data_IF_507350887177
#
_entry.id   IF_507350887177
#
_cell.length_a   1.000
_cell.length_b   1.000
_cell.length_c   1.000
_cell.angle_alpha   90.00
_cell.angle_beta   90.00
_cell.angle_gamma   90.00
#
_symmetry.space_group_name_H-M   'P 1'
#
loop_
_entity.id
_entity.type
_entity.pdbx_description
1 polymer ?
#
# COMPACT_ATOMS: atom_id res chain seq x y z
N UNK A 1 20.71 18.84 -3.58
CA UNK A 1 19.31 18.53 -3.18
C UNK A 1 18.66 18.66 -1.34
N UNK A 2 17.59 19.26 -1.65
CA UNK A 2 16.96 19.41 -0.12
C UNK A 2 16.25 18.31 0.26
N UNK A 3 17.02 17.20 1.35
CA UNK A 3 16.29 16.69 1.94
C UNK A 3 15.31 17.17 2.69
N UNK A 4 13.93 16.36 2.11
CA UNK A 4 12.73 17.30 2.95
C UNK A 4 13.33 17.20 4.21
N UNK A 5 13.54 17.96 5.03
CA UNK A 5 13.34 17.78 6.31
C UNK A 5 12.44 17.02 7.28
N UNK A 6 12.37 15.83 8.07
CA UNK A 6 11.57 15.34 8.78
C UNK A 6 10.70 16.41 9.54
N UNK A 7 9.81 17.21 8.82
CA UNK A 7 8.99 18.28 9.00
C UNK A 7 8.02 17.58 9.71
N UNK A 8 7.32 17.97 10.97
CA UNK A 8 5.72 17.85 11.20
C UNK A 8 4.78 17.89 10.25
N UNK A 9 4.36 16.35 10.25
CA UNK A 9 3.30 16.00 9.48
C UNK A 9 1.95 15.75 10.35
N UNK A 10 1.22 16.87 10.42
CA UNK A 10 -0.29 16.59 11.12
C UNK A 10 -0.75 15.73 10.92
N UNK A 11 -1.18 15.28 9.31
CA UNK A 11 -1.78 13.15 9.42
C UNK A 11 -0.97 12.47 9.89
N UNK A 12 0.46 12.21 9.61
CA UNK A 12 1.47 11.14 10.03
C UNK A 12 1.18 11.70 11.56
N UNK A 13 1.24 12.24 12.29
CA UNK A 13 1.29 12.44 14.09
C UNK A 13 -0.50 11.97 14.21
N UNK A 14 -1.45 12.21 13.56
CA UNK A 14 -2.58 11.77 13.61
C UNK A 14 -2.79 10.32 13.28
N UNK A 15 -2.42 9.52 12.33
CA UNK A 15 -1.72 8.11 12.33
C UNK A 15 -1.52 7.49 13.16
N UNK A 16 -0.53 8.30 13.23
CA UNK A 16 0.26 7.56 14.55
C UNK A 16 -0.39 7.27 16.46
N UNK A 17 -1.26 8.69 16.35
CA UNK A 17 -1.81 8.78 17.73
C UNK A 17 -3.11 7.91 17.84
N UNK A 18 -4.12 7.52 16.78
CA UNK A 18 -4.47 6.72 16.42
C UNK A 18 -4.59 5.10 16.81
N UNK A 19 -3.14 4.59 15.86
CA UNK A 19 -2.80 3.17 16.00
C UNK A 19 -2.28 3.02 17.88
N UNK A 20 -1.20 4.26 18.59
CA UNK A 20 -1.55 4.29 19.58
C UNK A 20 -2.55 4.15 20.89
N UNK A 21 -3.39 5.02 20.52
CA UNK A 21 -4.62 4.64 20.96
C UNK A 21 -5.95 3.32 20.75
N UNK A 22 -5.59 2.99 19.85
CA UNK A 22 -6.23 1.43 19.28
C UNK A 22 -5.38 0.40 19.88
N UNK A 23 -4.15 0.85 20.33
CA UNK A 23 -3.12 -0.18 20.53
C UNK A 23 -3.59 -0.29 22.39
N UNK A 24 -3.29 0.82 22.74
CA UNK A 24 -3.95 0.83 24.51
C UNK A 24 -5.35 0.20 24.51
N UNK A 25 -6.35 0.36 24.00
CA UNK A 25 -7.74 0.02 24.13
C UNK A 25 -7.63 -1.38 24.21
N UNK A 26 -6.56 -1.59 22.77
CA UNK A 26 -6.99 -3.52 23.09
C UNK A 26 -6.43 -4.02 23.51
N UNK A 27 -5.12 -3.38 23.81
CA UNK A 27 -4.37 -4.40 25.31
C UNK A 27 -5.01 -4.15 26.56
N UNK A 28 -5.16 -3.17 26.86
CA UNK A 28 -5.33 -2.72 27.76
C UNK A 28 -6.92 -2.61 28.81
N UNK A 29 -7.55 -2.68 27.37
CA UNK A 29 -9.16 -2.51 28.13
C UNK A 29 -9.63 -3.76 27.67
N UNK A 30 -9.78 -3.91 26.34
CA UNK A 30 -10.96 -5.28 25.46
C UNK A 30 -9.66 -6.87 25.97
N UNK A 31 -8.75 -6.66 25.87
CA UNK A 31 -7.95 -8.19 26.24
C UNK A 31 -7.97 -8.19 28.11
N UNK A 32 -7.93 -6.84 28.76
CA UNK A 32 -7.65 -7.54 30.02
C UNK A 32 -9.65 -8.11 30.27
N UNK A 33 -9.85 -7.07 29.94
CA UNK A 33 -11.57 -7.40 30.63
C UNK A 33 -12.12 -8.91 30.23
N UNK A 34 -12.04 -9.14 28.57
CA UNK A 34 -12.29 -10.39 28.22
C UNK A 34 -11.62 -11.40 28.44
N UNK A 35 -10.12 -11.78 28.46
CA UNK A 35 -9.34 -13.05 28.92
C UNK A 35 -8.94 -12.57 30.75
N UNK A 36 -8.40 -11.21 31.35
CA UNK A 36 -7.26 -11.10 32.02
C UNK A 36 -5.83 -10.93 31.40
N UNK A 37 -5.10 -10.05 31.62
CA UNK A 37 -3.59 -10.28 31.22
C UNK A 37 -2.86 -10.94 31.95
N UNK A 38 -3.69 -11.45 33.09
CA UNK A 38 -2.65 -12.58 34.12
C UNK A 38 -2.80 -13.95 33.76
N UNK A 39 -4.17 -14.30 32.79
CA UNK A 39 -4.57 -15.71 32.30
C UNK A 39 -3.42 -15.93 30.80
N UNK A 40 -3.63 -16.97 30.65
CA UNK A 40 -2.41 -17.60 29.44
C UNK A 40 -3.42 -17.19 27.56
N UNK A 41 -4.29 -16.73 28.10
CA UNK A 41 -4.90 -16.58 26.83
C UNK A 41 -4.99 -15.26 26.72
N UNK A 42 -4.76 -14.37 27.80
CA UNK A 42 -4.91 -12.72 27.83
C UNK A 42 -3.09 -12.09 27.59
N UNK A 43 -2.38 -13.16 27.92
CA UNK A 43 -0.88 -12.94 27.46
C UNK A 43 -0.46 -13.39 26.56
N UNK A 44 -0.76 -14.22 25.48
CA UNK A 44 -1.18 -14.44 24.22
C UNK A 44 -1.69 -13.81 23.43
N UNK A 45 -2.84 -12.91 23.54
CA UNK A 45 -3.63 -12.20 22.96
C UNK A 45 -2.84 -11.27 22.90
N UNK A 46 -2.36 -10.11 24.11
CA UNK A 46 -1.68 -9.42 24.35
C UNK A 46 -0.23 -9.66 23.57
N UNK A 47 0.44 -10.34 23.06
CA UNK A 47 1.57 -10.66 22.70
C UNK A 47 1.52 -10.88 20.97
N UNK A 48 0.56 -11.18 20.61
CA UNK A 48 0.47 -11.48 19.28
C UNK A 48 -0.45 -10.05 18.67
N UNK A 49 -1.29 -9.60 19.84
CA UNK A 49 -1.73 -8.12 18.90
C UNK A 49 -0.46 -7.01 19.18
N UNK A 50 0.72 -6.95 19.93
CA UNK A 50 1.98 -6.26 20.06
C UNK A 50 2.61 -6.07 18.88
N UNK A 51 3.38 -7.51 18.43
CA UNK A 51 3.75 -8.33 17.60
C UNK A 51 3.20 -7.68 16.30
N UNK A 52 2.03 -7.56 16.01
CA UNK A 52 1.31 -6.75 14.73
C UNK A 52 0.90 -5.53 14.95
N UNK A 53 0.59 -4.77 16.11
CA UNK A 53 1.22 -2.97 16.08
C UNK A 53 2.55 -2.82 15.45
N UNK A 54 3.41 -3.57 16.46
CA UNK A 54 4.98 -3.25 15.78
C UNK A 54 5.00 -3.45 14.38
N UNK A 55 4.91 -4.49 14.10
CA UNK A 55 4.78 -4.64 12.29
C UNK A 55 4.14 -3.69 11.78
N UNK A 56 3.17 -3.30 12.05
CA UNK A 56 2.54 -2.29 11.37
C UNK A 56 2.69 -0.52 11.52
N UNK A 57 3.64 -0.52 12.99
CA UNK A 57 4.44 0.93 12.88
C UNK A 57 5.50 0.70 11.84
N UNK A 58 6.15 -0.16 11.87
CA UNK A 58 7.71 -0.47 11.59
C UNK A 58 7.29 -0.32 9.70
N UNK A 59 6.05 -0.70 8.80
CA UNK A 59 5.92 -1.05 7.84
C UNK A 59 5.22 0.83 7.23
N UNK A 60 4.67 1.35 8.19
CA UNK A 60 4.45 2.55 8.15
C UNK A 60 5.23 3.47 8.42
N UNK A 61 6.39 3.76 8.86
CA UNK A 61 7.60 4.35 8.67
C UNK A 61 8.22 4.14 7.97
N UNK A 62 8.07 2.93 7.47
CA UNK A 62 9.32 2.84 5.95
C UNK A 62 8.37 3.25 5.07
N UNK A 63 7.29 3.52 5.03
CA UNK A 63 6.16 3.87 3.64
C UNK A 63 6.59 5.54 4.06
N UNK A 64 6.67 6.04 5.35
CA UNK A 64 6.70 7.39 5.10
C UNK A 64 7.81 8.37 4.78
N UNK A 65 9.24 7.67 5.13
CA UNK A 65 10.27 8.20 5.12
C UNK A 65 11.36 7.55 4.03
N UNK A 66 10.45 6.15 3.23
CA UNK A 66 11.32 5.40 1.70
C UNK A 66 11.28 6.54 0.65
N UNK A 67 12.06 6.98 -0.38
CA UNK A 67 12.39 7.79 -1.00
C UNK A 67 11.29 6.66 -2.08
N UNK A 68 10.11 7.43 -2.54
CA UNK A 68 9.10 6.66 -3.67
C UNK A 68 9.51 6.23 -5.01
N UNK A 69 10.76 7.18 -5.17
CA UNK A 69 11.20 6.35 -6.84
C UNK A 69 11.51 7.52 -7.71
N UNK A 70 12.71 7.73 -7.87
CA UNK A 70 13.14 8.74 -9.00
C UNK A 70 13.88 9.33 -10.25
N UNK A 71 12.84 9.95 -10.91
CA UNK A 71 13.48 9.48 -12.53
C UNK A 71 14.59 9.93 -12.46
N UNK A 72 15.60 9.21 -12.88
CA UNK A 72 16.92 9.08 -13.44
C UNK A 72 17.17 10.40 -14.11
N UNK A 73 18.18 11.36 -13.67
CA UNK A 73 18.48 12.92 -14.54
C UNK A 73 18.41 12.52 -16.33
N UNK A 74 19.55 11.68 -16.27
CA UNK A 74 19.95 11.44 -17.59
C UNK A 74 19.10 10.82 -18.49
N UNK A 75 17.73 10.18 -17.77
CA UNK A 75 16.43 9.40 -18.81
C UNK A 75 16.19 9.92 -19.48
N UNK A 76 16.94 8.75 -20.99
CA UNK A 76 16.18 9.21 -22.20
C UNK A 76 15.63 7.88 -22.65
N UNK A 77 14.66 8.36 -23.67
CA UNK A 77 14.02 6.93 -23.90
C UNK A 77 14.28 6.47 -25.30
N UNK A 78 15.13 5.34 -25.28
CA UNK A 78 15.74 4.44 -26.50
C UNK A 78 14.46 4.15 -27.38
N UNK A 79 14.42 4.96 -28.22
CA UNK A 79 13.07 4.29 -29.22
C UNK A 79 13.48 3.24 -29.96
N UNK A 80 14.93 2.73 -30.31
CA UNK A 80 15.37 1.71 -31.00
C UNK A 80 15.30 0.64 -30.13
N UNK A 81 15.32 0.96 -28.86
CA UNK A 81 15.86 -0.78 -28.17
C UNK A 81 14.93 -1.77 -28.28
N UNK A 82 15.18 -2.84 -28.99
CA UNK A 82 13.81 -4.19 -29.69
C UNK A 82 13.88 -4.90 -28.67
N UNK A 83 14.28 -4.48 -27.11
CA UNK A 83 14.11 -5.31 -25.65
C UNK A 83 12.26 -4.02 -25.54
N UNK A 84 12.19 -2.99 -26.07
CA UNK A 84 10.90 -2.70 -25.09
C UNK A 84 10.45 -2.14 -26.30
N UNK A 85 9.13 -3.10 -27.22
CA UNK A 85 8.62 -2.61 -28.58
C UNK A 85 7.48 -1.47 -28.06
N UNK A 86 7.46 -1.10 -26.69
CA UNK A 86 5.97 -0.57 -26.41
C UNK A 86 6.53 0.60 -25.59
N UNK A 87 6.59 1.65 -26.30
CA UNK A 87 6.75 3.05 -25.49
C UNK A 87 5.24 3.99 -25.24
N UNK A 88 5.25 4.42 -23.97
CA UNK A 88 4.33 5.08 -23.31
C UNK A 88 4.42 6.08 -24.63
N UNK A 89 3.41 6.98 -25.23
CA UNK A 89 3.27 7.36 -25.77
C UNK A 89 2.31 8.95 -25.39
N UNK A 90 2.69 10.24 -25.68
CA UNK A 90 1.38 11.26 -25.53
C UNK A 90 0.18 10.79 -26.06
N UNK A 91 -1.12 10.72 -25.37
CA UNK A 91 -2.69 10.72 -25.80
C UNK A 91 -2.79 12.08 -26.72
N UNK A 92 -2.07 13.15 -26.96
CA UNK A 92 -2.11 13.83 -28.16
C UNK A 92 -0.66 14.33 -28.36
N UNK A 93 -0.30 14.10 -29.61
CA UNK A 93 0.73 14.10 -30.83
C UNK A 93 1.54 13.47 -30.68
N UNK A 94 1.11 12.11 -30.30
CA UNK A 94 2.47 11.05 -30.53
C UNK A 94 3.64 11.01 -30.14
N UNK A 95 4.38 12.30 -29.52
CA UNK A 95 5.39 12.74 -28.95
C UNK A 95 5.77 11.88 -27.33
N UNK A 96 6.97 11.25 -27.33
CA UNK A 96 7.69 11.05 -25.92
C UNK A 96 6.87 11.73 -24.85
N UNK A 97 6.50 10.77 -23.81
CA UNK A 97 6.17 11.70 -22.63
C UNK A 97 7.56 12.35 -22.07
N UNK A 98 7.35 13.51 -21.86
CA UNK A 98 8.34 14.72 -21.14
C UNK A 98 7.38 15.74 -20.05
N UNK A 99 8.21 15.66 -19.12
CA UNK A 99 7.86 16.48 -17.84
C UNK A 99 8.08 17.97 -17.71
N UNK A 100 7.71 19.03 -18.24
CA UNK A 100 8.04 20.53 -18.27
C UNK A 100 8.48 21.17 -17.11
N UNK A 101 8.18 20.24 -15.84
CA UNK A 101 8.35 20.93 -14.22
C UNK A 101 9.59 20.01 -13.80
N UNK A 102 9.97 19.33 -14.44
CA UNK A 102 11.37 18.58 -13.99
C UNK A 102 12.30 18.88 -15.60
N UNK A 103 11.89 19.70 -16.54
CA UNK A 103 12.87 19.23 -17.90
C UNK A 103 13.41 17.96 -17.93
N UNK A 104 12.76 16.64 -18.09
CA UNK A 104 13.47 15.35 -18.70
C UNK A 104 12.44 14.55 -19.04
N UNK A 105 12.56 13.54 -19.91
CA UNK A 105 11.80 12.52 -19.91
C UNK A 105 11.12 11.82 -19.15
N UNK A 106 10.33 10.89 -19.24
CA UNK A 106 9.25 10.16 -18.21
C UNK A 106 9.84 8.89 -18.58
N UNK A 107 10.26 8.06 -18.01
CA UNK A 107 10.18 6.85 -17.92
C UNK A 107 8.57 5.84 -17.98
N UNK A 108 8.15 4.96 -18.70
CA UNK A 108 6.83 4.42 -18.86
C UNK A 108 6.76 4.56 -17.26
N UNK A 109 5.29 4.43 -16.79
CA UNK A 109 4.19 4.65 -15.51
C UNK A 109 4.83 5.43 -15.04
N UNK A 110 5.93 6.46 -14.93
CA UNK A 110 6.20 7.52 -14.25
C UNK A 110 5.59 8.66 -14.55
N UNK A 111 5.20 9.42 -13.57
CA UNK A 111 3.97 10.66 -13.24
C UNK A 111 4.84 11.80 -12.22
N UNK A 112 4.25 13.56 -12.59
CA UNK A 112 5.21 14.09 -11.79
C UNK A 112 3.82 14.67 -10.69
N UNK A 113 4.30 14.44 -9.72
CA UNK A 113 3.32 14.16 -8.40
C UNK A 113 3.17 16.30 -8.34
N UNK A 114 2.80 16.53 -7.79
CA UNK A 114 2.81 18.15 -7.61
C UNK A 114 2.74 18.68 -6.41
N UNK A 115 2.38 17.92 -5.54
CA UNK A 115 3.30 18.11 -3.61
C UNK A 115 4.63 17.49 -3.96
N UNK A 116 4.85 16.28 -4.31
CA UNK A 116 6.34 15.82 -3.99
C UNK A 116 7.26 16.39 -5.02
N UNK A 117 6.98 17.48 -5.98
CA UNK A 117 7.49 18.36 -6.91
C UNK A 117 8.47 17.93 -7.81
N UNK A 118 8.04 16.48 -8.23
CA UNK A 118 8.85 15.67 -9.23
C UNK A 118 8.55 14.79 -9.85
N UNK A 119 8.96 13.69 -10.66
CA UNK A 119 8.36 12.84 -11.17
C UNK A 119 8.93 11.57 -10.34
N UNK A 120 7.74 10.42 -10.19
CA UNK A 120 7.77 9.47 -9.47
C UNK A 120 7.32 8.42 -10.28
N UNK A 121 8.63 7.27 -10.09
CA UNK A 121 8.54 6.11 -11.03
C UNK A 121 7.54 5.44 -10.44
N UNK A 122 7.08 4.52 -11.49
CA UNK A 122 5.38 4.01 -10.95
C UNK A 122 4.68 4.52 -10.54
N UNK A 123 4.29 5.79 -10.41
CA UNK A 123 3.71 6.76 -9.60
C UNK A 123 1.94 5.76 -9.27
N UNK A 124 1.63 5.49 -8.45
CA UNK A 124 0.66 5.13 -7.69
C UNK A 124 -0.87 6.51 -7.13
N UNK A 125 0.07 7.07 -6.47
CA UNK A 125 -0.83 8.30 -5.81
C UNK A 125 -0.15 9.15 -4.92
N UNK A 126 -0.08 10.52 -4.51
CA UNK A 126 0.07 10.88 -3.27
C UNK A 126 -0.72 10.61 -2.07
N UNK A 127 0.07 10.01 -1.09
CA UNK A 127 -0.86 9.59 0.01
C UNK A 127 -1.07 10.79 1.39
N UNK A 128 -1.65 11.67 1.48
CA UNK A 128 -1.69 12.65 2.90
C UNK A 128 -0.94 11.78 4.07
N UNK A 129 -2.10 10.95 4.34
CA UNK A 129 -1.64 9.90 5.65
C UNK A 129 -0.19 9.33 6.18
N UNK A 130 0.40 9.20 4.89
CA UNK A 130 2.02 9.08 4.85
C UNK A 130 2.82 10.21 4.69
N UNK A 131 2.03 11.52 4.33
CA UNK A 131 3.08 12.55 3.74
C UNK A 131 3.82 12.29 2.79
N UNK A 132 3.26 10.94 1.59
CA UNK A 132 4.27 10.77 1.04
C UNK A 132 3.84 10.82 -0.37
N UNK A 133 4.38 10.01 -1.50
CA UNK A 133 4.27 9.85 -2.84
C UNK A 133 3.95 8.02 -2.56
N UNK A 134 2.94 7.12 -3.07
CA UNK A 134 3.60 5.97 -3.20
C UNK A 134 3.95 5.72 -4.44
N UNK A 135 5.12 4.62 -4.53
CA UNK A 135 5.32 4.71 -6.32
C UNK A 135 6.13 3.11 -6.17
N UNK A 136 7.04 3.09 -6.81
CA UNK A 136 7.91 2.27 -7.43
C UNK A 136 8.22 1.34 -6.04
N UNK A 137 9.38 2.10 -5.89
CA UNK A 137 10.22 1.93 -4.52
C UNK A 137 9.57 1.36 -2.83
N UNK A 138 8.50 2.30 -2.55
CA UNK A 138 7.56 2.15 -1.60
C UNK A 138 6.52 1.26 -1.82
N UNK A 139 6.30 1.11 -2.97
CA UNK A 139 4.25 0.47 -3.33
C UNK A 139 4.26 -0.46 -2.23
N UNK A 140 5.47 -1.76 -2.44
CA UNK A 140 5.74 -2.91 -1.26
C UNK A 140 5.16 -2.74 0.54
N UNK A 141 5.75 -1.75 0.71
CA UNK A 141 6.03 -1.53 2.04
C UNK A 141 4.47 -0.26 2.45
N UNK A 142 3.89 0.18 1.64
CA UNK A 142 2.48 0.51 1.53
C UNK A 142 1.66 -0.23 1.27
N UNK A 143 1.76 -1.25 0.81
CA UNK A 143 0.49 -2.38 0.37
C UNK A 143 0.66 -2.83 2.40
N UNK A 144 1.97 -3.94 2.10
CA UNK A 144 2.06 -4.75 3.92
C UNK A 144 1.79 -4.04 4.78
N UNK A 145 2.12 -2.17 4.72
CA UNK A 145 1.16 -1.84 5.80
C UNK A 145 -0.28 -1.59 6.14
N UNK A 146 -0.84 -1.68 4.81
CA UNK A 146 -2.47 -1.71 4.79
C UNK A 146 -2.69 -2.96 5.11
N UNK A 147 -2.33 -3.99 4.84
CA UNK A 147 -2.71 -5.76 5.04
C UNK A 147 -3.01 -5.93 6.66
N UNK A 148 -1.65 -4.98 7.48
CA UNK A 148 -1.31 -5.01 8.86
C UNK A 148 -2.15 -4.20 9.41
N UNK A 149 -2.28 -3.40 9.00
CA UNK A 149 -3.40 -2.42 9.61
C UNK A 149 -4.91 -2.76 10.20
N UNK A 150 -5.40 -3.72 8.30
CA UNK A 150 -6.64 -4.41 8.32
C UNK A 150 -6.53 -5.45 9.14
N UNK A 151 -5.78 -6.15 9.51
CA UNK A 151 -5.93 -7.51 10.32
C UNK A 151 -5.94 -6.81 12.06
N UNK A 152 -5.25 -5.87 12.49
CA UNK A 152 -4.85 -4.78 13.34
C UNK A 152 -6.10 -4.31 13.75
N UNK A 153 -7.17 -3.98 12.81
CA UNK A 153 -8.79 -3.20 13.14
C UNK A 153 -9.43 -4.52 13.13
N UNK A 154 -9.13 -5.34 12.57
CA UNK A 154 -10.39 -6.36 12.92
C UNK A 154 -10.10 -7.34 13.82
N UNK A 155 -8.86 -7.58 13.93
CA UNK A 155 -8.42 -8.35 15.40
C UNK A 155 -8.71 -7.40 16.76
N UNK A 156 -8.86 -5.95 16.79
CA UNK A 156 -8.63 -5.34 17.66
C UNK A 156 -11.00 -4.98 17.81
N UNK A 157 -11.69 -4.81 16.42
CA UNK A 157 -13.05 -4.85 16.57
C UNK A 157 -13.56 -6.53 17.38
N UNK A 158 -12.91 -8.08 17.01
CA UNK A 158 -12.94 -8.92 17.50
C UNK A 158 -12.97 -8.86 18.80
N UNK A 159 -11.41 -8.22 19.28
CA UNK A 159 -11.72 -7.87 20.96
C UNK A 159 -12.79 -7.16 21.14
N UNK A 160 -12.82 -5.83 20.98
CA UNK A 160 -13.98 -4.78 21.28
C UNK A 160 -15.58 -5.62 21.32
N UNK A 161 -15.45 -6.75 20.88
CA UNK A 161 -16.96 -7.35 20.73
C UNK A 161 -17.23 -8.15 21.51
N UNK A 162 -15.65 -8.88 21.82
CA UNK A 162 -15.88 -10.33 22.67
C UNK A 162 -15.47 -9.42 24.35
N UNK A 163 -15.18 -8.62 24.83
CA UNK A 163 -14.99 -7.71 25.96
C UNK A 163 -16.53 -7.59 26.50
N UNK A 164 -17.52 -7.16 25.54
CA UNK A 164 -18.78 -6.32 25.67
C UNK A 164 -19.89 -7.95 26.08
N UNK A 165 -19.18 -9.09 25.92
CA UNK A 165 -19.83 -10.53 26.53
C UNK A 165 -19.61 -10.58 27.80
N UNK A 166 -18.54 -9.94 28.49
CA UNK A 166 -18.09 -10.55 29.85
C UNK A 166 -19.14 -9.24 30.93
N UNK A 167 -19.83 -9.43 31.96
CA UNK A 167 -20.71 -9.15 32.85
C UNK A 167 -20.01 -8.32 33.98
N UNK A 168 -20.00 -6.55 33.25
CA UNK A 168 -19.69 -5.43 35.02
C UNK A 168 -19.24 -5.91 35.83
N UNK A 169 -18.03 -6.40 36.48
CA UNK A 169 -17.83 -6.27 37.89
C UNK A 169 -17.83 -5.25 38.46
N UNK A 170 -17.99 -5.42 39.54
CA UNK A 170 -18.54 -4.14 40.74
C UNK A 170 -17.49 -2.86 40.57
N UNK A 171 -17.50 -2.76 39.44
CA UNK A 171 -16.43 -1.34 39.11
C UNK A 171 -17.38 -0.19 39.73
N UNK A 172 -16.24 0.50 40.07
CA UNK A 172 -16.28 2.13 40.92
C UNK A 172 -17.14 2.91 39.84
N UNK A 173 -18.35 3.63 40.19
CA UNK A 173 -18.81 4.50 39.18
C UNK A 173 -18.10 5.62 37.94
N UNK A 174 -16.62 5.62 38.46
CA UNK A 174 -15.77 6.73 38.15
C UNK A 174 -15.16 5.81 36.76
N UNK A 175 -14.77 4.34 37.51
CA UNK A 175 -14.46 3.90 36.28
C UNK A 175 -14.92 3.08 35.52
N UNK A 176 -16.28 2.58 35.34
CA UNK A 176 -16.82 2.17 34.87
C UNK A 176 -17.66 3.56 33.61
N UNK A 177 -17.52 4.69 33.57
CA UNK A 177 -17.73 5.72 33.31
C UNK A 177 -16.18 5.88 31.89
N UNK A 178 -15.07 6.13 32.86
CA UNK A 178 -14.05 5.89 32.22
C UNK A 178 -14.19 5.04 31.00
N UNK A 179 -14.28 3.61 30.97
CA UNK A 179 -14.65 2.56 30.41
C UNK A 179 -15.54 2.46 29.45
N UNK A 180 -16.58 2.99 29.67
CA UNK A 180 -17.24 3.20 28.59
C UNK A 180 -17.53 4.47 27.53
N UNK A 181 -16.56 5.35 28.25
CA UNK A 181 -15.69 6.34 27.01
C UNK A 181 -15.06 6.03 26.31
N UNK A 182 -14.06 4.75 26.46
CA UNK A 182 -12.78 4.10 25.55
C UNK A 182 -13.47 3.55 24.77
N UNK A 183 -14.89 2.48 25.08
CA UNK A 183 -15.57 1.58 24.07
C UNK A 183 -16.37 2.53 22.90
N UNK A 184 -16.96 3.69 23.25
CA UNK A 184 -17.35 4.39 22.60
C UNK A 184 -16.66 4.86 21.34
N UNK A 185 -15.66 5.75 21.85
CA UNK A 185 -14.24 6.07 21.35
C UNK A 185 -14.05 5.22 20.50
N UNK A 186 -13.51 3.87 20.88
CA UNK A 186 -13.06 2.82 20.31
C UNK A 186 -13.84 2.14 18.94
N UNK A 187 -15.15 2.50 19.17
CA UNK A 187 -16.35 1.81 18.01
C UNK A 187 -16.42 2.87 17.40
N UNK A 188 -16.13 4.06 17.61
CA UNK A 188 -16.16 5.41 16.31
C UNK A 188 -15.29 5.34 15.93
N UNK A 189 -14.30 5.36 16.45
CA UNK A 189 -12.74 4.90 15.49
C UNK A 189 -12.80 3.40 14.45
N UNK A 190 -12.78 2.70 15.09
CA UNK A 190 -12.51 1.25 14.34
C UNK A 190 -13.05 0.46 13.55
N UNK A 191 -14.63 0.87 13.59
CA UNK A 191 -15.74 0.53 12.21
C UNK A 191 -15.46 0.99 11.44
N UNK A 192 -15.44 2.69 10.99
CA UNK A 192 -15.33 3.44 9.95
C UNK A 192 -13.77 3.08 9.70
N UNK A 193 -12.72 2.89 10.37
CA UNK A 193 -11.34 2.56 9.66
C UNK A 193 -11.40 1.23 9.65
N UNK A 194 -12.21 0.28 9.45
CA UNK A 194 -11.93 -1.01 9.37
C UNK A 194 -12.35 -0.82 8.15
N UNK A 195 -13.74 -0.21 7.76
CA UNK A 195 -14.38 -0.28 6.52
C UNK A 195 -13.64 0.24 5.37
N UNK A 196 -12.81 1.66 5.80
CA UNK A 196 -12.45 2.24 4.93
C UNK A 196 -10.71 1.68 4.43
N UNK A 197 -10.23 0.82 5.27
CA UNK A 197 -9.13 0.51 5.15
C UNK A 197 -9.13 -1.09 4.24
N UNK A 198 -10.05 -1.65 4.61
CA UNK A 198 -10.47 -2.94 4.04
C UNK A 198 -10.83 -2.60 2.50
N UNK A 199 -11.64 -1.40 1.77
CA UNK A 199 -12.01 -1.24 1.01
C UNK A 199 -10.56 -0.89 0.18
N UNK A 200 -9.66 0.13 0.58
CA UNK A 200 -8.63 0.51 0.06
C UNK A 200 -7.90 -0.79 -0.01
N UNK A 201 -7.53 -1.97 0.67
CA UNK A 201 -7.34 -3.54 0.43
C UNK A 201 -7.40 -4.03 -0.85
N UNK A 202 -8.90 -4.31 -0.67
CA UNK A 202 -9.65 -4.87 -1.34
C UNK A 202 -9.05 -3.98 -3.06
N UNK A 203 -9.36 -2.68 -2.74
CA UNK A 203 -8.70 -1.77 -4.17
C UNK A 203 -6.98 -2.42 -4.74
N UNK A 204 -6.17 -2.33 -3.96
CA UNK A 204 -5.08 -2.49 -4.37
C UNK A 204 -4.80 -4.21 -4.31
N UNK A 205 -5.35 -4.80 -3.75
CA UNK A 205 -5.57 -6.21 -4.78
C UNK A 205 -5.76 -6.16 -6.04
N UNK A 206 -6.62 -5.38 -6.30
CA UNK A 206 -7.39 -5.86 -7.11
C UNK A 206 -6.57 -4.90 -8.81
N UNK A 207 -6.16 -3.67 -8.09
CA UNK A 207 -4.72 -3.29 -9.14
C UNK A 207 -3.49 -4.31 -9.46
N UNK A 208 -3.20 -4.51 -8.10
CA UNK A 208 -1.65 -5.67 -7.84
C UNK A 208 -1.94 -6.87 -9.06
N UNK A 209 -3.10 -7.31 -9.11
CA UNK A 209 -3.98 -8.39 -9.96
C UNK A 209 -3.62 -8.20 -11.26
N UNK A 210 -4.07 -7.13 -11.56
CA UNK A 210 -4.30 -6.38 -12.75
C UNK A 210 -2.66 -6.12 -13.48
N UNK A 211 -1.91 -5.55 -12.61
CA UNK A 211 -0.64 -4.61 -12.71
C UNK A 211 -0.71 -3.28 -12.81
N UNK A 212 -2.05 -2.63 -12.50
CA UNK A 212 -2.31 -1.54 -12.73
C UNK A 212 -2.12 -0.71 -11.51
N UNK A 213 -1.50 0.79 -11.55
CA UNK A 213 -1.34 1.73 -10.64
C UNK A 213 -2.76 2.17 -10.71
N UNK A 214 -2.91 3.18 -9.22
CA UNK A 214 -4.28 3.82 -9.13
C UNK A 214 -4.71 4.95 -10.63
N UNK A 215 -3.47 5.56 -11.10
CA UNK A 215 -3.65 6.13 -12.37
C UNK A 215 -4.03 5.77 -13.59
N UNK A 216 -3.63 4.78 -13.92
CA UNK A 216 -3.04 3.81 -14.88
C UNK A 216 -4.90 3.08 -15.39
N UNK A 217 -5.20 2.95 -13.95
CA UNK A 217 -6.98 2.16 -13.86
C UNK A 217 -7.64 3.66 -14.41
N UNK A 218 -7.67 5.16 -13.44
CA UNK A 218 -8.20 6.29 -14.08
C UNK A 218 -8.32 7.02 -15.82
N UNK A 219 -7.00 6.37 -16.05
CA UNK A 219 -6.42 6.97 -17.53
C UNK A 219 -7.12 5.84 -17.98
N UNK A 220 -6.86 4.36 -17.77
CA UNK A 220 -7.73 3.33 -18.75
C UNK A 220 -9.08 3.32 -19.20
N UNK A 221 -9.71 3.93 -18.42
CA UNK A 221 -11.48 4.06 -18.12
C UNK A 221 -11.89 4.12 -19.69
N UNK A 222 -11.30 5.02 -20.88
CA UNK A 222 -11.85 5.36 -21.97
C UNK A 222 -11.35 3.78 -22.59
N UNK A 223 -10.76 3.66 -22.88
CA UNK A 223 -10.15 2.34 -22.94
C UNK A 223 -10.37 0.72 -23.20
N UNK A 224 -10.60 0.56 -21.80
CA UNK A 224 -11.85 -0.49 -21.33
C UNK A 224 -12.92 0.15 -21.76
N UNK A 225 -13.48 1.36 -21.44
CA UNK A 225 -15.04 1.35 -22.29
C UNK A 225 -15.36 1.21 -23.47
N UNK A 226 -14.60 1.48 -24.80
CA UNK A 226 -13.69 1.16 -25.91
C UNK A 226 -13.96 0.03 -26.02
N UNK A 227 -13.13 -0.91 -25.64
CA UNK A 227 -12.67 -2.48 -25.95
C UNK A 227 -14.05 -3.58 -25.78
N UNK A 228 -14.95 -2.97 -24.16
CA UNK A 228 -16.26 -3.54 -24.34
C UNK A 228 -17.32 -2.93 -25.04
N UNK A 229 -17.27 -2.06 -25.85
CA UNK A 229 -17.93 -1.49 -26.86
C UNK A 229 -17.84 -2.63 -28.11
N UNK A 230 -16.32 -2.86 -28.40
CA UNK A 230 -16.13 -4.17 -29.58
C UNK A 230 -16.13 -4.86 -28.86
N UNK A 231 -17.01 -5.77 -28.04
CA UNK A 231 -16.70 -7.21 -27.42
C UNK A 231 -15.60 -7.65 -26.62
N UNK A 232 -15.08 -6.89 -26.59
CA UNK A 232 -13.47 -7.29 -25.95
C UNK A 232 -13.41 -6.68 -24.79
N UNK A 233 -12.52 -7.87 -23.67
CA UNK A 233 -12.10 -7.44 -22.64
C UNK A 233 -10.57 -6.57 -22.80
N UNK A 234 -10.35 -5.54 -22.27
CA UNK A 234 -9.38 -4.76 -22.52
C UNK A 234 -8.75 -5.66 -21.12
N UNK A 235 -7.12 -6.20 -21.61
CA UNK A 235 -6.18 -6.66 -21.43
C UNK A 235 -5.03 -5.10 -20.78
N UNK A 236 -4.86 -4.77 -19.51
CA UNK A 236 -3.90 -3.76 -19.27
C UNK A 236 -2.44 -4.63 -20.05
N UNK A 237 -1.02 -3.55 -20.35
CA UNK A 237 -0.47 -3.99 -21.21
C UNK A 237 0.99 -4.83 -20.47
N UNK A 238 0.62 -4.01 -19.39
CA UNK A 238 1.62 -4.93 -17.85
C UNK A 238 1.01 -5.78 -17.37
N UNK A 239 0.01 -6.33 -17.43
CA UNK A 239 -0.52 -7.54 -17.15
C UNK A 239 -0.35 -8.73 -17.73
N UNK A 240 0.49 -9.35 -17.05
CA UNK A 240 0.85 -10.66 -17.56
C UNK A 240 0.72 -11.92 -17.02
N UNK A 241 -0.12 -11.88 -15.97
CA UNK A 241 -0.78 -12.76 -15.12
C UNK A 241 -0.93 -12.91 -13.95
N UNK A 242 -1.64 -12.62 -12.97
CA UNK A 242 -1.78 -12.80 -11.49
C UNK A 242 -0.82 -13.39 -10.86
N UNK A 243 0.16 -14.75 -11.18
CA UNK A 243 1.29 -14.61 -10.24
C UNK A 243 2.19 -13.76 -10.55
N UNK A 244 2.51 -13.39 -11.77
CA UNK A 244 3.48 -12.91 -12.64
C UNK A 244 3.66 -11.54 -11.71
N UNK A 245 2.17 -10.78 -11.52
CA UNK A 245 1.80 -9.43 -11.39
C UNK A 245 2.46 -9.41 -9.55
N UNK A 246 1.58 -10.16 -8.85
CA UNK A 246 1.99 -10.28 -7.63
C UNK A 246 3.77 -10.69 -7.51
N UNK A 247 4.27 -11.25 -8.24
CA UNK A 247 5.87 -11.36 -7.65
C UNK A 247 6.08 -10.35 -8.40
N UNK A 248 6.41 -9.66 -9.25
CA UNK A 248 6.90 -8.25 -9.43
C UNK A 248 6.74 -7.48 -8.67
N UNK A 249 5.89 -7.20 -7.77
CA UNK A 249 5.09 -6.40 -6.88
C UNK A 249 5.72 -6.52 -5.48
N UNK A 250 5.35 -7.58 -4.72
CA UNK A 250 5.75 -8.44 -3.70
C UNK A 250 7.53 -9.46 -3.39
N UNK A 251 8.01 -9.38 -4.84
CA UNK A 251 8.87 -9.95 -4.87
C UNK A 251 9.41 -11.62 -5.34
N UNK A 252 9.93 -12.28 -5.39
CA UNK A 252 10.11 -13.58 -5.82
C UNK A 252 9.85 -14.51 -5.22
N UNK A 253 10.19 -14.19 -3.71
CA UNK A 253 9.83 -15.25 -2.79
C UNK A 253 8.73 -14.97 -1.85
N UNK A 254 7.53 -16.07 -2.29
CA UNK A 254 6.45 -15.86 -1.46
C UNK A 254 6.25 -15.84 0.03
N UNK A 255 7.32 -16.63 0.61
CA UNK A 255 7.24 -16.55 2.50
C UNK A 255 7.45 -15.07 2.57
N UNK A 256 8.31 -14.52 1.68
CA UNK A 256 9.05 -12.95 2.38
C UNK A 256 7.94 -11.84 1.66
N UNK A 257 6.31 -12.01 1.19
CA UNK A 257 5.47 -11.29 0.89
C UNK A 257 5.31 -9.87 1.66
N UNK A 258 4.89 -10.68 3.01
CA UNK A 258 4.59 -9.99 4.28
C UNK A 258 5.55 -8.91 4.83
N UNK A 259 6.86 -9.38 4.74
CA UNK A 259 8.29 -9.12 4.79
C UNK A 259 8.27 -7.72 4.35
N UNK A 260 8.91 -6.61 5.00
CA UNK A 260 8.75 -5.32 4.77
C UNK A 260 10.37 -5.09 4.03
N UNK A 261 11.64 -6.37 4.49
CA UNK A 261 12.65 -6.15 4.06
C UNK A 261 12.40 -6.79 2.60
N UNK A 262 11.98 -7.60 2.04
CA UNK A 262 12.28 -8.02 0.48
C UNK A 262 11.56 -6.65 -0.45
N UNK A 263 13.23 -7.02 -1.37
CA UNK A 263 13.04 -5.66 -2.57
C UNK A 263 11.87 -5.92 -3.22
N UNK A 264 11.24 -5.04 -4.20
CA UNK A 264 10.66 -5.19 -5.30
C UNK A 264 11.71 -5.47 -6.46
N UNK A 265 10.91 -5.87 -7.75
CA UNK A 265 11.77 -6.23 -9.19
C UNK A 265 12.01 -5.10 -9.58
N UNK A 266 13.18 -5.01 -10.22
CA UNK A 266 13.39 -3.83 -11.48
C UNK A 266 13.51 -2.20 -10.96
N UNK A 267 14.16 -2.03 -11.92
CA UNK A 267 14.87 -0.56 -11.47
C UNK A 267 13.34 0.47 -11.46
N UNK A 268 12.77 0.02 -11.98
CA UNK A 268 11.10 1.03 -12.43
C UNK A 268 11.08 1.62 -13.41
N UNK A 269 11.88 1.33 -14.58
CA UNK A 269 12.67 2.68 -15.16
C UNK A 269 11.75 1.51 -16.87
N UNK A 270 11.68 0.41 -16.80
CA UNK A 270 11.54 -0.89 -17.33
C UNK A 270 10.71 -2.01 -16.79
N UNK A 271 9.57 -1.75 -17.44
CA UNK A 271 8.38 -2.92 -17.18
C UNK A 271 8.25 -4.32 -18.30
N UNK A 272 8.49 -5.32 -17.78
CA UNK A 272 7.67 -6.52 -19.22
C UNK A 272 6.37 -5.95 -19.18
N UNK A 273 6.02 -6.06 -20.33
CA UNK A 273 4.83 -6.16 -20.85
C UNK A 273 4.25 -7.84 -21.34
N UNK A 274 2.69 -7.14 -21.95
CA UNK A 274 2.48 -8.17 -22.25
C UNK A 274 2.92 -8.91 -24.10
N UNK A 275 3.70 -7.78 -24.72
CA UNK A 275 4.24 -8.17 -25.87
C UNK A 275 5.27 -8.74 -26.12
N UNK A 276 6.29 -8.72 -24.98
CA UNK A 276 7.59 -8.80 -24.58
C UNK A 276 7.86 -10.51 -25.02
N UNK A 277 8.51 -10.81 -26.38
CA UNK A 277 9.07 -12.23 -26.61
C UNK A 277 9.18 -13.23 -25.65
N UNK A 278 8.49 -14.21 -25.10
CA UNK A 278 8.66 -15.03 -24.18
C UNK A 278 9.84 -15.84 -24.79
N UNK A 279 10.90 -15.48 -23.89
CA UNK A 279 12.50 -16.34 -24.31
C UNK A 279 11.83 -18.06 -24.42
N UNK A 280 12.06 -18.07 -25.99
CA UNK A 280 11.91 -19.68 -25.92
C UNK A 280 12.84 -20.36 -25.15
N UNK A 281 12.32 -21.12 -24.40
CA UNK A 281 12.70 -22.01 -23.20
C UNK A 281 13.52 -23.24 -24.41
N UNK A 282 14.81 -22.92 -25.20
CA UNK A 282 14.52 -24.35 -26.35
C UNK A 282 16.13 -23.96 -26.57
N UNK A 283 16.70 -22.70 -26.52
CA UNK A 283 18.54 -22.39 -26.36
C UNK A 283 19.15 -23.21 -25.64
N UNK A 284 19.11 -23.95 -24.68
CA UNK A 284 20.16 -24.64 -23.43
C UNK A 284 20.42 -25.77 -23.94
N UNK A 285 20.58 -25.90 -25.13
CA UNK A 285 20.71 -27.44 -25.85
C UNK A 285 22.10 -27.39 -26.81
N UNK A 286 23.24 -26.75 -26.33
CA UNK A 286 24.60 -26.86 -27.16
C UNK A 286 25.67 -26.57 -26.73
#
# INVERSE_FOLDING_TARGET
MKRKGVGFSLPVTVVMLVIGFIYFASVFTFIDRWFSLTSSPGIANAAAFTALALMCIYNYSIAVFRDPGRVPLNYMPDVEDPESPVHEIKRKGGDLRYCQKCSHFKPPRAHHCRVCKRCVLRMDHHCIWINNCVGHTNYKVFFVFVVYAVTACVYSLVLLVGSLTVEPQDEEEEMGSYLRTIYVISAFLLIPLSIALGVLLGWHIYLILQNKTTIEYHEGVRAMWLAEKGGQVYKHPYDIGAYENLTLILGPNILSWLCPTSRHIGSGVRFRTAFDSIPDSSETKH
#
